data_IF_276162061879
#
_entry.id   IF_276162061879
#
_cell.length_a   1.000
_cell.length_b   1.000
_cell.length_c   1.000
_cell.angle_alpha   90.00
_cell.angle_beta   90.00
_cell.angle_gamma   90.00
#
_symmetry.space_group_name_H-M   'P 1'
#
loop_
_entity.id
_entity.type
_entity.pdbx_description
1 polymer ?
#
# COMPACT_ATOMS: atom_id res chain seq x y z
N UNK A 1 16.10 6.48 11.41
CA UNK A 1 16.04 5.38 10.45
C UNK A 1 14.75 5.24 9.40
N UNK A 2 14.82 4.88 7.87
CA UNK A 2 13.81 5.12 7.32
C UNK A 2 13.31 3.43 6.94
N UNK A 3 12.58 3.11 7.09
CA UNK A 3 11.71 1.90 6.62
C UNK A 3 10.94 2.31 5.52
N UNK A 4 11.10 1.85 4.46
CA UNK A 4 10.30 1.76 3.07
C UNK A 4 9.36 0.60 3.33
N UNK A 5 7.95 0.25 3.21
CA UNK A 5 6.99 -0.57 3.54
C UNK A 5 6.48 -0.59 4.78
N UNK A 6 5.34 -0.89 4.82
CA UNK A 6 4.95 -0.77 5.99
C UNK A 6 4.24 -2.75 6.61
N UNK A 7 4.57 -3.38 5.51
CA UNK A 7 4.26 -5.01 5.68
C UNK A 7 4.81 -5.56 6.70
N UNK A 8 4.94 -6.47 6.54
CA UNK A 8 5.27 -7.07 8.25
C UNK A 8 6.32 -7.00 8.51
N UNK A 9 7.34 -7.27 7.26
CA UNK A 9 8.72 -7.27 7.81
C UNK A 9 9.01 -6.07 8.37
N UNK A 10 8.67 -4.93 7.22
CA UNK A 10 8.35 -3.65 7.53
C UNK A 10 8.64 -2.78 9.21
N UNK A 11 7.60 -3.36 9.25
CA UNK A 11 6.43 -2.92 11.11
C UNK A 11 7.54 -3.62 12.04
N UNK A 12 7.65 -4.72 11.66
CA UNK A 12 8.54 -5.70 12.77
C UNK A 12 9.91 -4.45 13.14
N UNK A 13 10.67 -4.46 12.04
CA UNK A 13 11.73 -4.07 12.00
C UNK A 13 11.65 -2.53 12.69
N UNK A 14 10.66 -1.88 12.23
CA UNK A 14 10.48 -0.97 12.68
C UNK A 14 10.03 -0.25 14.49
N UNK A 15 9.32 -1.30 14.83
CA UNK A 15 8.85 -1.83 16.23
C UNK A 15 10.37 -2.08 16.59
N UNK A 16 10.91 -2.87 16.78
CA UNK A 16 12.30 -3.12 17.01
C UNK A 16 13.06 -1.63 16.96
N UNK A 17 13.37 -1.12 15.95
CA UNK A 17 14.07 -0.04 16.48
C UNK A 17 13.56 1.02 16.63
N UNK A 18 12.60 0.69 17.04
CA UNK A 18 11.73 2.21 17.87
C UNK A 18 11.80 1.99 19.48
N UNK A 19 11.66 0.69 19.95
CA UNK A 19 12.18 0.23 21.25
C UNK A 19 13.50 0.08 21.40
N UNK A 20 14.60 0.16 20.38
CA UNK A 20 15.77 0.47 21.01
C UNK A 20 16.07 1.66 21.26
N UNK A 21 15.26 2.68 20.77
CA UNK A 21 15.30 4.04 21.54
C UNK A 21 15.42 5.05 19.86
N UNK A 22 15.98 4.25 18.70
CA UNK A 22 15.89 5.24 17.64
C UNK A 22 14.52 5.78 17.07
N UNK A 23 14.80 7.05 16.04
CA UNK A 23 13.93 7.76 15.40
C UNK A 23 13.68 6.95 14.40
N UNK A 24 12.51 6.21 13.82
CA UNK A 24 12.09 5.96 13.47
C UNK A 24 10.69 6.49 12.07
N UNK A 25 11.09 6.79 10.67
CA UNK A 25 9.85 6.72 9.88
C UNK A 25 9.59 5.84 8.99
N UNK A 26 8.65 5.95 8.83
CA UNK A 26 8.24 4.74 7.57
C UNK A 26 7.06 5.03 6.96
N UNK A 27 7.46 4.88 5.66
CA UNK A 27 7.32 5.29 4.45
C UNK A 27 6.39 4.12 3.74
N UNK A 28 5.02 4.11 3.15
CA UNK A 28 4.69 3.20 2.31
C UNK A 28 4.14 3.66 0.70
N UNK A 29 3.73 3.01 -0.48
CA UNK A 29 3.28 3.32 -1.41
C UNK A 29 1.66 3.42 -1.41
N UNK A 30 1.21 3.02 -0.54
CA UNK A 30 -0.17 2.89 -0.65
C UNK A 30 -0.64 3.85 0.27
N UNK A 31 -2.09 4.17 0.40
CA UNK A 31 -2.71 4.85 0.97
C UNK A 31 -3.17 4.27 2.42
N UNK A 32 -3.48 4.65 3.44
CA UNK A 32 -4.31 4.32 4.41
C UNK A 32 -5.57 4.07 4.44
N UNK A 33 -6.16 2.93 4.10
CA UNK A 33 -7.79 2.60 4.11
C UNK A 33 -8.40 1.87 5.82
N UNK A 34 -9.51 3.08 5.56
CA UNK A 34 -10.42 2.82 6.63
C UNK A 34 -11.74 1.93 5.92
N UNK A 35 -12.43 1.32 6.47
CA UNK A 35 -13.56 0.31 5.77
C UNK A 35 -14.35 1.13 4.84
N UNK A 36 -14.24 2.80 5.69
CA UNK A 36 -15.26 3.55 4.89
C UNK A 36 -14.61 4.42 3.67
N UNK A 37 -13.26 3.74 3.37
CA UNK A 37 -12.67 4.84 2.20
C UNK A 37 -12.81 3.29 0.90
N UNK A 38 -12.99 2.10 1.65
CA UNK A 38 -13.50 1.43 0.14
C UNK A 38 -14.41 1.53 -0.79
N UNK A 39 -14.50 1.41 -1.82
CA UNK A 39 -15.58 1.38 -2.98
C UNK A 39 -16.77 0.47 -2.51
N UNK A 40 -17.95 0.79 -2.73
CA UNK A 40 -18.74 0.37 -2.99
C UNK A 40 -19.08 -0.49 -3.68
N UNK A 41 -18.65 -0.24 -4.58
CA UNK A 41 -19.17 -0.75 -5.87
C UNK A 41 -17.15 -0.88 -7.30
N UNK A 42 -17.42 -1.92 -7.89
CA UNK A 42 -15.88 -2.25 -8.49
C UNK A 42 -16.36 -0.58 -9.59
N UNK A 43 -17.22 -0.54 -10.21
CA UNK A 43 -17.40 0.98 -10.98
C UNK A 43 -16.82 1.95 -10.47
N UNK A 44 -16.26 2.30 -9.14
CA UNK A 44 -15.44 3.43 -8.73
C UNK A 44 -14.04 3.29 -8.85
N UNK A 45 -14.02 3.32 -10.39
CA UNK A 45 -11.97 3.01 -11.10
C UNK A 45 -11.22 3.72 -10.40
N UNK A 46 -11.61 5.19 -9.86
CA UNK A 46 -10.61 6.31 -8.56
C UNK A 46 -10.63 5.42 -7.81
N UNK A 47 -11.25 4.91 -7.09
CA UNK A 47 -11.26 4.16 -5.72
C UNK A 47 -10.64 2.85 -5.74
N UNK A 48 -10.90 2.13 -7.29
CA UNK A 48 -10.81 0.32 -7.11
C UNK A 48 -9.16 0.53 -8.02
N UNK A 49 -8.53 1.06 -8.49
CA UNK A 49 -7.67 0.98 -9.35
C UNK A 49 -6.60 2.00 -8.73
N UNK A 50 -5.24 1.17 -8.66
CA UNK A 50 -4.45 2.05 -8.29
C UNK A 50 -3.13 2.56 -9.64
N UNK A 51 -3.77 3.28 -9.94
CA UNK A 51 -2.82 3.62 -11.22
C UNK A 51 -2.39 5.52 -10.88
N UNK A 52 -1.98 5.67 -10.09
CA UNK A 52 -1.05 6.85 -9.65
C UNK A 52 -0.53 7.98 -10.82
N UNK A 53 -0.09 7.58 -12.01
CA UNK A 53 0.19 7.99 -13.06
C UNK A 53 -1.39 8.93 -14.05
N UNK A 54 -2.84 8.00 -13.38
CA UNK A 54 -3.16 8.47 -14.10
C UNK A 54 -4.66 9.03 -12.79
N UNK A 55 -3.93 9.60 -11.67
CA UNK A 55 -4.40 10.18 -10.28
C UNK A 55 -5.64 9.11 -10.05
N UNK A 56 -5.62 7.56 -10.13
CA UNK A 56 -6.36 6.61 -9.88
C UNK A 56 -5.62 6.32 -8.31
N UNK A 57 -6.66 6.17 -7.21
CA UNK A 57 -5.55 5.52 -6.08
C UNK A 57 -6.54 4.78 -5.44
N UNK A 58 -6.83 3.85 -5.69
CA UNK A 58 -7.99 2.51 -5.45
C UNK A 58 -6.68 1.55 -4.64
N UNK A 59 -7.28 0.53 -4.03
CA UNK A 59 -6.61 -0.55 -3.49
C UNK A 59 -5.91 -1.43 -4.64
N UNK A 60 -6.38 -1.99 -5.42
CA UNK A 60 -6.12 -2.80 -6.48
C UNK A 60 -5.19 -3.01 -7.05
N UNK A 61 -3.68 -3.43 -7.09
CA UNK A 61 -2.90 -3.05 -8.40
C UNK A 61 -3.21 -4.19 -9.25
N UNK A 62 -2.70 -4.07 -10.44
CA UNK A 62 -2.62 -4.87 -11.68
C UNK A 62 -1.36 -4.85 -12.30
N UNK A 63 -0.69 -5.89 -12.33
CA UNK A 63 0.82 -5.87 -13.02
C UNK A 63 0.53 -7.32 -14.30
N UNK A 64 0.96 -6.32 -15.08
CA UNK A 64 1.02 -7.65 -16.29
C UNK A 64 2.51 -7.83 -16.63
N UNK A 65 2.74 -9.71 -16.82
CA UNK A 65 3.98 -9.96 -17.08
C UNK A 65 3.28 -10.55 -18.71
N UNK A 66 4.61 -10.88 -19.59
CA UNK A 66 4.39 -11.31 -20.46
C UNK A 66 3.56 -12.61 -20.95
N UNK A 67 3.59 -13.79 -19.85
CA UNK A 67 2.77 -14.64 -19.23
C UNK A 67 1.56 -14.56 -18.43
N UNK A 68 1.73 -13.63 -17.33
CA UNK A 68 1.05 -13.65 -16.31
C UNK A 68 0.46 -12.45 -15.65
N UNK A 69 -1.05 -12.05 -15.27
CA UNK A 69 -1.35 -11.45 -14.70
C UNK A 69 -1.40 -11.36 -13.27
N UNK A 70 -0.57 -10.64 -12.57
CA UNK A 70 -0.80 -10.20 -11.08
C UNK A 70 -1.94 -9.52 -10.53
N UNK A 71 -2.74 -9.81 -9.81
CA UNK A 71 -4.06 -8.97 -8.92
C UNK A 71 -2.92 -8.89 -7.60
N UNK A 72 -2.76 -7.29 -7.01
CA UNK A 72 -2.33 -7.57 -6.16
C UNK A 72 -2.70 -6.02 -5.26
N UNK A 73 -2.36 -5.90 -3.69
CA UNK A 73 -3.06 -4.61 -2.88
C UNK A 73 -1.47 -3.26 -2.88
N UNK A 74 -2.35 -2.28 -2.80
CA UNK A 74 -1.30 -1.09 -2.58
C UNK A 74 -2.19 -0.08 -1.69
N UNK A 75 -1.83 -0.55 -0.26
CA UNK A 75 -2.63 0.11 0.86
C UNK A 75 -2.19 -0.82 2.40
N UNK A 76 -2.27 0.03 3.68
CA UNK A 76 -2.31 -0.49 4.44
C UNK A 76 -3.59 -0.31 5.36
#
# INVERSE_FOLDING_TARGET
VIVVGSGFGGSVSALRLAEKGYKVLVIEKGKRYRTKDFPKTNWNLRKYFWMPRIFLYGIQCITLLKNVFIFHGAGV
#
